data_IF_051275987940
#
_entry.id   IF_051275987940
#
_cell.length_a   1.000
_cell.length_b   1.000
_cell.length_c   1.000
_cell.angle_alpha   90.00
_cell.angle_beta   90.00
_cell.angle_gamma   90.00
#
_symmetry.space_group_name_H-M   'P 1'
#
loop_
_entity.id
_entity.type
_entity.pdbx_description
1 polymer ?
#
# COMPACT_ATOMS: atom_id res chain seq x y z
N UNK A 1 12.61 6.52 0.81
CA UNK A 1 11.60 7.42 0.73
C UNK A 1 11.56 8.76 0.85
N UNK A 2 12.76 9.67 1.13
CA UNK A 2 12.74 11.06 0.91
C UNK A 2 12.41 11.44 -0.45
N UNK A 3 13.41 10.76 -1.41
CA UNK A 3 13.08 11.15 -2.66
C UNK A 3 11.51 11.49 -3.41
N UNK A 4 10.93 9.92 -2.71
CA UNK A 4 9.86 9.84 -3.42
C UNK A 4 8.65 10.51 -2.69
N UNK A 5 9.08 11.31 -1.25
CA UNK A 5 8.20 12.10 -0.63
C UNK A 5 7.94 13.31 -0.76
N UNK A 6 9.39 13.78 -1.94
CA UNK A 6 9.16 15.31 -2.87
C UNK A 6 8.54 15.11 -3.27
N UNK A 7 8.24 14.16 -4.09
CA UNK A 7 7.31 14.31 -5.23
C UNK A 7 5.63 15.04 -5.30
N UNK A 8 5.33 16.11 -5.87
CA UNK A 8 4.14 16.90 -6.11
C UNK A 8 2.74 15.92 -5.89
N UNK A 9 2.64 14.77 -5.94
CA UNK A 9 1.51 14.00 -5.82
C UNK A 9 2.34 12.38 -6.26
N UNK A 10 1.46 11.77 -5.28
CA UNK A 10 2.09 9.97 -5.62
C UNK A 10 0.12 9.29 -5.82
N UNK A 11 0.85 8.57 -6.94
CA UNK A 11 0.12 7.60 -6.87
C UNK A 11 0.25 5.94 -6.82
N UNK A 12 -0.70 5.36 -6.24
CA UNK A 12 -0.48 4.07 -5.79
C UNK A 12 -1.30 3.16 -6.33
N UNK A 13 -0.94 2.05 -7.10
CA UNK A 13 -2.13 1.03 -7.69
C UNK A 13 -1.64 -0.04 -7.43
N UNK A 14 -2.60 -1.00 -6.74
CA UNK A 14 -2.63 -2.09 -6.17
C UNK A 14 -3.82 -3.23 -6.58
N UNK A 15 -3.62 -4.06 -7.59
CA UNK A 15 -3.81 -4.85 -8.10
C UNK A 15 -4.61 -6.40 -7.36
N UNK A 16 -3.78 -6.78 -6.57
CA UNK A 16 -3.35 -8.12 -6.03
C UNK A 16 -3.75 -8.54 -4.43
N UNK A 17 -4.72 -10.09 -4.68
CA UNK A 17 -4.63 -10.06 -3.42
C UNK A 17 -4.11 -9.88 -2.08
N UNK A 18 -2.59 -10.38 -2.11
CA UNK A 18 -2.18 -10.05 -1.24
C UNK A 18 -1.28 -8.07 -0.65
N UNK A 19 -1.49 -7.03 -1.68
CA UNK A 19 -1.96 -6.05 -1.50
C UNK A 19 -2.68 -5.67 -0.36
N UNK A 20 -4.34 -6.45 -0.16
CA UNK A 20 -4.88 -5.79 1.28
C UNK A 20 -4.21 -5.82 2.08
N UNK A 21 -2.91 -6.91 2.73
CA UNK A 21 -2.43 -6.84 3.89
C UNK A 21 -1.35 -5.95 4.09
N UNK A 22 -0.91 -5.10 3.17
CA UNK A 22 0.18 -4.67 2.56
C UNK A 22 -0.33 -2.82 2.78
N UNK A 23 -1.58 -3.03 1.68
CA UNK A 23 -2.20 -1.80 2.26
C UNK A 23 -2.69 -0.81 3.49
N UNK A 24 -2.87 -2.12 3.80
CA UNK A 24 -3.79 -1.59 5.49
C UNK A 24 -2.25 -1.42 7.11
N UNK A 25 -1.61 -2.42 6.50
CA UNK A 25 -0.11 -1.77 7.06
C UNK A 25 -0.01 -0.22 6.53
N UNK A 26 0.21 0.02 5.67
CA UNK A 26 1.11 1.34 5.02
C UNK A 26 -0.06 2.23 5.49
N UNK A 27 -1.62 2.27 5.46
CA UNK A 27 -1.75 3.64 5.39
C UNK A 27 -2.79 3.44 6.61
N UNK A 28 -2.92 2.88 7.71
CA UNK A 28 -3.07 2.42 8.87
C UNK A 28 -2.30 1.95 10.17
N UNK A 29 -1.49 1.47 9.67
CA UNK A 29 -0.49 0.81 10.83
C UNK A 29 0.03 2.34 11.23
N UNK A 30 1.22 2.19 12.40
CA UNK A 30 2.09 2.99 12.70
C UNK A 30 3.02 3.64 11.43
N UNK A 31 3.19 4.96 11.42
CA UNK A 31 4.48 5.39 10.76
C UNK A 31 5.45 5.11 11.07
N UNK A 32 6.37 4.14 9.97
CA UNK A 32 7.65 3.68 11.08
C UNK A 32 8.73 3.08 9.61
N UNK A 33 10.23 3.08 10.09
CA UNK A 33 10.93 2.60 9.23
C UNK A 33 10.72 0.73 9.19
N UNK A 34 10.36 0.59 10.03
CA UNK A 34 9.96 -1.25 9.34
C UNK A 34 8.63 -1.47 8.54
N UNK A 35 7.70 -0.31 8.12
CA UNK A 35 6.82 -0.35 6.73
C UNK A 35 7.23 1.22 6.12
N UNK A 36 8.23 0.52 5.25
CA UNK A 36 8.55 2.47 4.71
C UNK A 36 7.60 2.73 4.13
N UNK A 37 6.51 1.91 3.00
CA UNK A 37 5.10 2.83 2.52
C UNK A 37 4.41 3.40 3.63
N UNK A 38 4.60 3.54 4.89
CA UNK A 38 3.74 3.98 5.54
C UNK A 38 4.26 5.40 6.28
N UNK A 39 5.31 6.32 5.56
CA UNK A 39 5.58 7.32 5.50
C UNK A 39 4.82 8.04 4.40
N UNK A 40 3.89 7.48 3.53
CA UNK A 40 3.17 8.04 2.75
C UNK A 40 1.61 8.91 3.02
N UNK A 41 1.59 8.56 4.17
CA UNK A 41 0.48 9.17 5.68
C UNK A 41 1.09 10.33 5.86
N UNK A 42 1.87 10.55 5.70
CA UNK A 42 2.88 12.22 5.81
C UNK A 42 2.74 13.40 4.43
N UNK A 43 2.07 12.53 3.77
CA UNK A 43 2.42 12.77 2.43
C UNK A 43 0.98 13.70 1.47
N UNK A 44 0.76 14.68 1.68
CA UNK A 44 -0.32 15.91 1.56
C UNK A 44 -0.83 15.88 0.03
N UNK A 45 -0.48 14.63 -0.69
CA UNK A 45 -1.19 14.78 -1.98
C UNK A 45 -0.85 13.16 -2.37
N UNK A 46 -1.83 11.73 -1.67
CA UNK A 46 -1.39 10.88 -2.29
C UNK A 46 -3.30 10.69 -2.75
N UNK A 47 -3.08 9.72 -4.05
CA UNK A 47 -3.92 8.66 -4.25
C UNK A 47 -3.74 7.31 -4.70
N UNK A 48 -4.92 6.70 -4.13
CA UNK A 48 -5.05 5.25 -4.05
C UNK A 48 -5.80 4.59 -4.69
N UNK A 49 -5.48 3.84 -6.39
CA UNK A 49 -6.19 2.99 -6.74
C UNK A 49 -6.09 1.77 -6.79
N UNK A 50 -6.79 1.02 -6.50
CA UNK A 50 -7.10 -0.54 -6.31
C UNK A 50 -8.50 -1.62 -6.43
N UNK A 51 -8.28 -2.83 -7.02
CA UNK A 51 -9.04 -3.63 -7.72
C UNK A 51 -9.72 -4.08 -6.33
N UNK A 52 -11.01 -4.23 -6.46
CA UNK A 52 -11.88 -5.44 -5.69
C UNK A 52 -11.14 -6.23 -5.04
N UNK A 53 -10.05 -6.73 -5.41
CA UNK A 53 -9.65 -7.74 -4.72
C UNK A 53 -8.65 -7.75 -3.96
N UNK A 54 -8.18 -6.51 -4.39
CA UNK A 54 -7.13 -5.64 -3.62
C UNK A 54 -7.66 -5.07 -2.36
N UNK A 55 -8.59 -4.13 -2.14
CA UNK A 55 -9.98 -3.88 -1.34
C UNK A 55 -10.65 -4.84 -0.31
N UNK A 56 -10.28 -6.08 -0.60
CA UNK A 56 -10.89 -7.03 0.40
C UNK A 56 -10.38 -6.94 1.75
N UNK A 57 -11.34 -8.04 2.74
CA UNK A 57 -10.24 -8.17 3.98
C UNK A 57 -9.43 -8.83 3.50
N UNK A 58 -7.80 -8.17 4.54
CA UNK A 58 -6.83 -8.77 3.81
C UNK A 58 -6.42 -10.30 4.79
N UNK A 59 -6.52 -11.42 3.83
CA UNK A 59 -5.74 -12.69 4.24
C UNK A 59 -4.93 -12.80 5.07
N UNK A 60 -4.24 -13.34 6.40
CA UNK A 60 -3.38 -13.22 7.03
C UNK A 60 -1.93 -13.84 6.60
N UNK A 61 -1.97 -14.21 5.17
CA UNK A 61 -1.17 -14.46 4.53
C UNK A 61 -0.93 -13.92 3.05
N UNK A 62 0.46 -12.62 3.39
CA UNK A 62 0.42 -11.69 2.33
C UNK A 62 1.82 -12.57 1.54
N UNK A 63 2.09 -13.49 0.57
CA UNK A 63 2.16 -14.12 0.11
C UNK A 63 1.70 -13.90 -0.77
N UNK A 64 2.36 -13.53 -2.32
CA UNK A 64 1.83 -13.37 -3.76
C UNK A 64 1.54 -15.09 -4.02
N UNK A 65 0.76 -15.06 -3.93
CA UNK A 65 -0.14 -16.42 -4.60
C UNK A 65 0.15 -16.55 -6.22
N UNK A 66 0.83 -17.40 -6.70
CA UNK A 66 0.89 -17.83 -8.30
C UNK A 66 0.05 -18.01 -9.34
N UNK A 67 -0.22 -17.10 -10.01
CA UNK A 67 -1.36 -17.45 -11.20
C UNK A 67 -2.45 -16.84 -11.01
N UNK A 68 -2.53 -15.76 -9.66
CA UNK A 68 -3.67 -14.62 -9.48
C UNK A 68 -3.77 -13.45 -10.79
N UNK A 69 -4.58 -13.63 -12.05
CA UNK A 69 -4.46 -12.37 -12.98
C UNK A 69 -5.53 -11.48 -12.68
#
# INVERSE_FOLDING_TARGET
MYELLMSKKIHLTFMRSWHAGVLRRALFGPVSGQCPGSFIQEHPNVEVTLTEVAAAVPIMNVAQARGEI
#
